data_IF_683082828472
#
_entry.id   IF_683082828472
#
_cell.length_a   1.000
_cell.length_b   1.000
_cell.length_c   1.000
_cell.angle_alpha   90.00
_cell.angle_beta   90.00
_cell.angle_gamma   90.00
#
_symmetry.space_group_name_H-M   'P 1'
#
loop_
_entity.id
_entity.type
_entity.pdbx_description
1 polymer ?
#
# COMPACT_ATOMS: atom_id res chain seq x y z
N UNK A 1 -1.33 6.15 -12.06
CA UNK A 1 -2.68 5.92 -11.40
C UNK A 1 -2.32 7.05 -10.16
N UNK A 2 -3.34 7.56 -9.88
CA UNK A 2 -3.59 8.83 -9.04
C UNK A 2 -2.99 9.87 -9.41
N UNK A 3 -3.29 11.25 -8.45
CA UNK A 3 -2.57 12.31 -9.13
C UNK A 3 -1.33 13.29 -7.75
N UNK A 4 -0.26 12.77 -8.65
CA UNK A 4 0.49 12.73 -7.76
C UNK A 4 0.43 14.25 -6.76
N UNK A 5 0.85 15.43 -7.21
CA UNK A 5 0.95 16.90 -6.52
C UNK A 5 -0.32 16.92 -6.01
N UNK A 6 -1.52 15.75 -5.75
CA UNK A 6 -2.59 16.41 -5.05
C UNK A 6 -2.91 15.10 -3.99
N UNK A 7 -2.30 14.33 -4.16
CA UNK A 7 -2.02 13.06 -3.45
C UNK A 7 -3.53 12.25 -3.37
N UNK A 8 -4.33 12.83 -5.16
CA UNK A 8 -5.73 12.40 -4.93
C UNK A 8 -5.66 11.06 -5.48
N UNK A 9 -6.36 10.27 -5.34
CA UNK A 9 -6.69 8.82 -5.68
C UNK A 9 -7.82 8.92 -7.09
N UNK A 10 -7.22 9.51 -8.08
CA UNK A 10 -7.50 9.26 -9.59
C UNK A 10 -7.93 7.74 -10.31
N UNK A 11 -8.83 7.60 -10.42
CA UNK A 11 -9.10 6.35 -11.19
C UNK A 11 -8.74 6.44 -12.97
N UNK A 12 -9.10 5.42 -13.83
CA UNK A 12 -8.03 4.99 -14.65
C UNK A 12 -9.05 5.47 -15.63
N UNK A 13 -10.09 6.22 -15.77
CA UNK A 13 -10.73 7.49 -16.67
C UNK A 13 -10.18 8.99 -16.40
N UNK A 14 -9.12 9.18 -15.03
CA UNK A 14 -8.86 10.30 -15.01
C UNK A 14 -9.32 11.48 -13.93
N UNK A 15 -10.88 11.01 -13.61
CA UNK A 15 -12.01 12.38 -13.73
C UNK A 15 -12.35 11.55 -12.21
N UNK A 16 -12.63 10.11 -12.00
CA UNK A 16 -13.07 9.69 -10.89
C UNK A 16 -12.37 9.95 -9.50
N UNK A 17 -12.58 10.76 -8.30
CA UNK A 17 -11.71 10.09 -7.01
C UNK A 17 -12.50 9.85 -6.33
N UNK A 18 -11.49 8.70 -5.94
CA UNK A 18 -12.17 7.38 -4.89
C UNK A 18 -11.62 8.17 -3.64
N UNK A 19 -12.55 7.64 -2.07
CA UNK A 19 -12.05 8.05 -0.85
C UNK A 19 -11.56 6.83 -0.28
N UNK A 20 -12.32 5.68 -0.87
CA UNK A 20 -11.25 4.40 -0.47
C UNK A 20 -10.25 3.85 -1.24
N UNK A 21 -9.26 3.20 -0.18
CA UNK A 21 -8.02 2.50 -1.07
C UNK A 21 -8.15 1.63 -1.53
N UNK A 22 -9.28 0.85 -1.19
CA UNK A 22 -9.54 -0.55 -1.17
C UNK A 22 -10.33 -1.05 -2.88
N UNK A 23 -11.36 0.57 -2.83
CA UNK A 23 -12.40 0.61 -3.94
C UNK A 23 -10.88 1.00 -5.45
N UNK A 24 -10.39 2.53 -4.43
CA UNK A 24 -8.83 2.45 -5.41
C UNK A 24 -8.07 1.24 -6.10
N UNK A 25 -7.92 0.32 -5.03
CA UNK A 25 -7.14 -0.37 -5.64
C UNK A 25 -7.54 -1.76 -6.25
N UNK A 26 -9.30 -2.14 -6.44
CA UNK A 26 -9.80 -2.79 -7.28
C UNK A 26 -10.17 -2.19 -8.48
N UNK A 27 -10.66 -1.11 -8.78
CA UNK A 27 -10.81 -0.42 -9.73
C UNK A 27 -9.13 -0.70 -11.23
N UNK A 28 -7.84 0.09 -10.34
CA UNK A 28 -6.74 -0.80 -10.71
C UNK A 28 -5.97 -1.94 -11.32
N UNK A 29 -7.13 -2.98 -10.73
CA UNK A 29 -6.65 -4.20 -11.25
C UNK A 29 -6.13 -4.33 -12.55
N UNK A 30 -5.08 -4.82 -13.45
CA UNK A 30 -5.23 -5.97 -14.28
C UNK A 30 -6.47 -6.45 -14.76
N UNK A 31 -6.93 -5.76 -16.50
CA UNK A 31 -7.93 -6.21 -17.16
C UNK A 31 -7.81 -7.21 -18.41
N UNK A 32 -8.49 -7.39 -19.47
CA UNK A 32 -8.73 -7.74 -20.29
C UNK A 32 -8.32 -6.80 -21.32
N UNK A 33 -8.55 -5.77 -21.35
CA UNK A 33 -8.26 -5.02 -21.86
C UNK A 33 -6.77 -4.23 -21.90
N UNK A 34 -6.05 -4.68 -21.17
CA UNK A 34 -4.62 -4.32 -20.55
C UNK A 34 -4.03 -5.37 -21.55
N UNK A 35 -2.16 -5.01 -21.74
CA UNK A 35 -1.61 -5.94 -22.25
C UNK A 35 -1.09 -7.46 -21.20
N UNK A 36 -0.79 -8.04 -22.01
CA UNK A 36 -0.14 -9.00 -20.96
C UNK A 36 1.09 -8.68 -20.28
N UNK A 37 0.82 -8.37 -18.92
CA UNK A 37 1.80 -8.11 -17.95
C UNK A 37 2.48 -9.46 -17.39
N UNK A 38 1.39 -10.44 -17.30
CA UNK A 38 2.13 -11.69 -16.21
C UNK A 38 2.51 -12.93 -17.69
N UNK A 39 3.84 -13.23 -16.96
CA UNK A 39 3.70 -14.64 -17.87
C UNK A 39 3.04 -15.46 -17.37
N UNK A 40 2.27 -15.87 -16.60
CA UNK A 40 1.64 -16.85 -15.74
C UNK A 40 -0.15 -16.03 -15.90
N UNK A 41 -0.84 -16.65 -16.50
CA UNK A 41 -2.16 -16.36 -16.06
C UNK A 41 -3.16 -17.37 -14.97
N UNK A 42 -2.25 -18.06 -14.42
CA UNK A 42 -2.97 -19.47 -13.63
C UNK A 42 -3.33 -18.82 -12.19
N UNK A 43 -2.75 -18.31 -11.67
CA UNK A 43 -2.94 -17.71 -10.77
C UNK A 43 -3.82 -16.84 -10.21
N UNK A 44 -5.42 -17.02 -9.80
CA UNK A 44 -6.20 -16.54 -9.06
C UNK A 44 -5.86 -15.75 -7.99
N UNK A 45 -6.77 -14.87 -7.84
CA UNK A 45 -7.75 -14.19 -8.33
C UNK A 45 -7.46 -13.07 -9.81
N UNK A 46 -7.93 -13.12 -10.57
CA UNK A 46 -7.31 -12.50 -12.01
C UNK A 46 -8.80 -11.73 -12.39
N UNK A 47 -8.97 -10.74 -13.26
CA UNK A 47 -10.20 -10.44 -13.78
C UNK A 47 -10.82 -11.46 -14.98
N UNK A 48 -11.91 -11.72 -15.01
CA UNK A 48 -12.95 -10.72 -13.69
C UNK A 48 -13.09 -10.91 -12.29
N UNK A 49 -12.36 -11.52 -12.04
CA UNK A 49 -12.26 -11.83 -10.24
C UNK A 49 -12.01 -10.88 -9.44
N UNK A 50 -12.34 -10.43 -8.84
CA UNK A 50 -11.91 -9.22 -7.83
C UNK A 50 -10.66 -9.54 -6.83
N UNK A 51 -10.29 -8.80 -6.45
CA UNK A 51 -8.96 -8.76 -5.32
C UNK A 51 -9.43 -9.63 -4.53
N UNK A 52 -8.98 -10.37 -4.04
CA UNK A 52 -9.25 -11.11 -2.81
C UNK A 52 -7.84 -10.26 -1.46
N UNK A 53 -9.11 -8.90 -0.45
CA UNK A 53 -8.42 -8.49 0.26
C UNK A 53 -7.72 -8.95 1.50
N UNK A 54 -6.49 -9.10 2.01
CA UNK A 54 -6.26 -9.40 3.25
C UNK A 54 -7.40 -9.56 4.14
N UNK A 55 -7.75 -10.40 5.18
CA UNK A 55 -8.57 -9.76 6.72
C UNK A 55 -7.34 -9.14 7.47
N UNK A 56 -7.89 -7.56 7.43
CA UNK A 56 -7.72 -6.64 8.28
C UNK A 56 -6.75 -7.42 10.07
N UNK A 57 -7.57 -7.77 10.31
CA UNK A 57 -7.41 -9.02 11.97
C UNK A 57 -5.76 -9.82 11.43
N UNK A 58 -5.55 -10.08 10.31
CA UNK A 58 -4.19 -10.96 9.93
C UNK A 58 -3.11 -9.78 9.90
N UNK A 59 -3.45 -8.61 10.09
CA UNK A 59 -2.49 -7.66 10.30
C UNK A 59 -1.21 -7.63 11.34
N UNK A 60 -1.74 -8.21 12.47
CA UNK A 60 -1.16 -8.27 13.25
C UNK A 60 -0.25 -9.52 13.44
N UNK A 61 -0.25 -10.11 12.01
CA UNK A 61 1.09 -11.74 12.32
C UNK A 61 2.22 -10.79 10.93
N UNK A 62 3.45 -10.19 11.97
CA UNK A 62 4.19 -9.90 11.15
C UNK A 62 4.92 -10.74 11.01
N UNK A 63 4.76 -11.98 9.65
CA UNK A 63 6.03 -12.84 9.48
C UNK A 63 7.31 -11.74 8.97
N UNK A 64 7.96 -11.92 9.33
CA UNK A 64 10.02 -11.84 9.36
C UNK A 64 10.38 -11.65 10.59
N UNK A 65 11.69 -12.14 10.27
CA UNK A 65 11.81 -13.11 11.96
C UNK A 65 12.92 -11.49 12.64
N UNK A 66 12.80 -10.62 12.67
CA UNK A 66 13.33 -9.59 13.00
C UNK A 66 12.29 -8.00 13.60
N UNK A 67 10.91 -7.97 14.68
CA UNK A 67 10.32 -7.53 14.67
C UNK A 67 10.81 -5.60 15.36
N UNK A 68 11.31 -4.42 14.47
CA UNK A 68 11.27 -3.50 15.18
C UNK A 68 9.89 -3.17 15.80
N UNK A 69 9.87 -3.15 17.41
CA UNK A 69 9.50 -3.01 18.36
C UNK A 69 8.14 -1.43 17.76
N UNK A 70 6.95 -1.32 17.79
CA UNK A 70 5.80 -0.39 17.04
C UNK A 70 6.48 1.27 17.82
N UNK A 71 7.05 1.04 19.03
CA UNK A 71 7.38 2.47 19.90
C UNK A 71 8.69 2.63 18.34
N UNK A 72 9.88 2.08 18.70
CA UNK A 72 10.94 1.99 18.25
C UNK A 72 10.66 2.91 16.01
N UNK A 73 9.57 1.78 15.64
CA UNK A 73 9.27 2.34 14.20
C UNK A 73 8.45 3.69 14.33
N UNK A 74 7.55 3.92 15.01
CA UNK A 74 7.05 5.26 15.52
C UNK A 74 8.09 6.51 15.24
N UNK A 75 8.51 6.69 17.19
CA UNK A 75 10.14 7.21 17.04
C UNK A 75 11.27 7.58 15.72
N UNK A 76 11.13 6.77 14.91
CA UNK A 76 11.70 6.83 13.93
C UNK A 76 11.17 7.71 12.54
N UNK A 77 9.69 7.31 12.68
CA UNK A 77 8.65 8.05 11.45
C UNK A 77 8.61 9.41 12.10
N UNK A 78 8.21 9.91 13.50
CA UNK A 78 8.17 11.58 13.84
C UNK A 78 8.81 12.09 13.47
N UNK A 79 10.37 11.46 13.01
CA UNK A 79 11.36 12.12 13.31
C UNK A 79 11.72 12.61 11.49
N UNK A 80 11.03 12.07 10.82
CA UNK A 80 10.86 12.81 8.82
C UNK A 80 10.24 13.71 8.46
N UNK A 81 10.69 15.10 8.30
CA UNK A 81 10.12 16.07 7.98
C UNK A 81 9.27 15.76 6.63
N UNK A 82 8.45 14.73 6.12
CA UNK A 82 8.07 14.24 5.16
C UNK A 82 6.59 13.50 5.42
N UNK A 83 6.37 13.50 6.79
CA UNK A 83 5.16 13.17 6.77
C UNK A 83 4.47 14.09 7.28
N UNK A 84 3.21 14.86 5.87
CA UNK A 84 2.15 16.18 6.63
C UNK A 84 1.18 15.27 6.70
N UNK A 85 0.56 14.10 6.54
CA UNK A 85 -0.62 13.08 7.02
C UNK A 85 -0.53 12.39 7.91
N UNK A 86 -1.24 12.49 9.08
CA UNK A 86 -1.25 11.39 9.77
C UNK A 86 -1.11 9.40 9.04
N UNK A 87 -2.19 9.67 8.09
CA UNK A 87 -1.83 8.12 7.28
C UNK A 87 -0.86 7.95 6.83
N UNK A 88 0.15 8.55 6.01
CA UNK A 88 1.62 8.94 6.23
C UNK A 88 2.41 8.44 7.21
N UNK A 89 2.53 8.49 8.28
CA UNK A 89 3.31 7.94 9.49
C UNK A 89 2.61 7.08 10.01
N UNK A 90 1.72 6.08 9.66
CA UNK A 90 1.14 5.01 9.91
C UNK A 90 1.34 3.81 9.19
N UNK A 91 2.40 4.34 7.31
CA UNK A 91 1.84 3.88 6.73
C UNK A 91 3.91 3.47 6.72
N UNK A 92 4.70 4.79 7.02
CA UNK A 92 5.75 4.45 7.68
C UNK A 92 6.41 3.66 8.55
N UNK A 93 5.13 3.34 9.92
CA UNK A 93 5.08 2.52 10.94
C UNK A 93 5.02 1.45 10.25
N UNK A 94 4.45 0.88 9.60
CA UNK A 94 3.74 -0.18 8.71
C UNK A 94 5.32 -0.88 8.30
N UNK A 95 5.99 0.22 7.22
CA UNK A 95 7.07 0.27 6.54
C UNK A 95 8.21 -0.42 7.40
N UNK A 96 8.45 0.63 8.50
CA UNK A 96 9.62 -0.26 9.12
C UNK A 96 9.60 -1.35 9.87
N UNK A 97 8.29 -1.62 10.52
CA UNK A 97 7.92 -3.31 11.18
C UNK A 97 7.88 -3.87 10.59
N UNK A 98 7.42 -4.09 9.25
CA UNK A 98 7.53 -5.16 8.24
C UNK A 98 8.68 -5.83 7.54
N UNK A 99 9.77 -4.21 7.16
CA UNK A 99 11.25 -4.41 6.92
C UNK A 99 12.33 -5.19 8.10
N UNK A 100 11.61 -4.74 9.30
CA UNK A 100 12.61 -4.69 10.87
C UNK A 100 13.60 -3.83 10.07
N UNK A 101 13.85 -2.85 9.34
CA UNK A 101 14.98 -1.96 9.17
C UNK A 101 13.89 -0.42 9.74
N UNK A 102 14.89 0.28 10.69
CA UNK A 102 14.33 1.45 10.92
C UNK A 102 15.06 3.08 9.85
N UNK A 103 15.77 2.19 9.43
CA UNK A 103 16.24 3.73 8.25
C UNK A 103 15.48 3.25 7.02
N UNK A 104 14.42 2.75 7.10
CA UNK A 104 13.29 2.90 5.72
C UNK A 104 12.73 4.15 6.28
N UNK A 105 12.72 4.67 7.39
CA UNK A 105 11.82 5.89 8.05
C UNK A 105 12.37 7.03 6.95
N UNK A 106 13.75 6.93 6.47
CA UNK A 106 14.65 8.02 6.12
C UNK A 106 14.38 7.79 4.09
N UNK A 107 13.64 6.92 3.97
CA UNK A 107 13.66 6.49 2.45
C UNK A 107 12.71 7.43 1.79
N UNK A 108 11.48 7.61 2.19
CA UNK A 108 10.40 8.49 1.77
C UNK A 108 10.23 10.11 1.82
#
# INVERSE_FOLDING_TARGET
>A
MGKYMSGKLVGRDGVTVFEDHNEFGQEWQVTDKDPQLFQAMDVAPQYPEKCILPDPASRDQVRLGSSVARQAAKKACDQSEHHFYKDHIEACIFDVMASGDVDIARAG
#
